data_IF_541321806968
#
_entry.id   IF_541321806968
#
_cell.length_a   1.000
_cell.length_b   1.000
_cell.length_c   1.000
_cell.angle_alpha   90.00
_cell.angle_beta   90.00
_cell.angle_gamma   90.00
#
_symmetry.space_group_name_H-M   'P 1'
#
loop_
_entity.id
_entity.type
_entity.pdbx_description
1 polymer ?
#
# COMPACT_ATOMS: atom_id res chain seq x y z
N UNK A 1 -17.55 2.31 8.49
CA UNK A 1 -17.54 0.97 8.64
C UNK A 1 -18.28 -0.02 9.75
N UNK A 2 -19.10 0.46 9.96
CA UNK A 2 -19.95 -0.05 11.24
C UNK A 2 -21.38 -0.66 10.87
N UNK A 3 -21.71 0.27 9.54
CA UNK A 3 -23.22 0.11 8.80
C UNK A 3 -22.52 -1.16 7.70
N UNK A 4 -21.08 -1.02 7.15
CA UNK A 4 -20.96 -1.90 6.38
C UNK A 4 -21.02 -3.31 6.73
N UNK A 5 -19.80 -3.61 8.10
CA UNK A 5 -20.34 -4.57 8.93
C UNK A 5 -21.23 -5.38 9.06
N UNK A 6 -22.25 -4.49 9.87
CA UNK A 6 -23.64 -4.99 9.73
C UNK A 6 -24.50 -5.83 8.58
N UNK A 7 -24.06 -4.87 7.31
CA UNK A 7 -25.28 -5.96 6.05
C UNK A 7 -24.06 -7.14 5.74
N UNK A 8 -22.96 -7.31 6.06
CA UNK A 8 -21.94 -8.55 5.95
C UNK A 8 -22.72 -9.60 7.03
N UNK A 9 -22.98 -9.10 8.09
CA UNK A 9 -23.11 -10.20 8.88
C UNK A 9 -24.59 -10.74 9.01
N UNK A 10 -25.74 -9.81 7.99
CA UNK A 10 -26.56 -10.40 7.52
C UNK A 10 -26.94 -11.51 6.93
N UNK A 11 -25.60 -11.64 5.58
CA UNK A 11 -26.16 -12.48 5.07
C UNK A 11 -25.25 -13.90 5.29
N UNK A 12 -24.97 -14.09 6.28
CA UNK A 12 -24.16 -15.32 7.26
C UNK A 12 -25.44 -15.94 8.01
N UNK A 13 -25.43 -17.30 8.44
CA UNK A 13 -25.66 -17.88 9.66
C UNK A 13 -25.48 -17.39 11.06
N UNK A 14 -26.07 -17.52 11.92
CA UNK A 14 -26.02 -16.85 12.87
C UNK A 14 -24.74 -17.24 13.99
N UNK A 15 -24.38 -17.92 13.75
CA UNK A 15 -23.43 -19.14 14.23
C UNK A 15 -21.52 -18.23 13.49
N UNK A 16 -22.08 -17.99 11.93
CA UNK A 16 -20.60 -17.21 11.66
C UNK A 16 -20.64 -15.06 11.63
N UNK A 17 -22.29 -15.32 11.79
CA UNK A 17 -22.83 -13.98 12.08
C UNK A 17 -21.78 -13.30 13.56
N UNK A 18 -21.66 -14.18 14.31
CA UNK A 18 -21.38 -13.96 15.82
C UNK A 18 -19.80 -14.09 15.32
N UNK A 19 -19.66 -15.09 15.24
CA UNK A 19 -17.50 -15.21 15.00
C UNK A 19 -16.90 -13.74 14.05
N UNK A 20 -17.86 -13.23 13.04
CA UNK A 20 -16.87 -12.28 12.58
C UNK A 20 -17.73 -11.31 13.21
N UNK A 21 -19.32 -10.77 14.01
CA UNK A 21 -18.96 -9.74 14.99
C UNK A 21 -17.97 -9.81 15.64
N UNK A 22 -17.70 -10.53 16.74
CA UNK A 22 -16.65 -10.36 17.52
C UNK A 22 -15.24 -10.06 16.71
N UNK A 23 -14.61 -10.89 15.93
CA UNK A 23 -14.14 -10.48 15.41
C UNK A 23 -13.61 -8.33 15.00
N UNK A 24 -14.56 -7.96 14.29
CA UNK A 24 -14.64 -6.98 13.98
C UNK A 24 -14.46 -6.33 15.10
N UNK A 25 -15.07 -6.25 16.65
CA UNK A 25 -15.64 -5.41 17.62
C UNK A 25 -13.83 -5.40 18.32
N UNK A 26 -13.26 -7.15 18.67
CA UNK A 26 -12.23 -7.12 19.43
C UNK A 26 -10.60 -7.09 18.55
N UNK A 27 -11.01 -7.25 17.62
CA UNK A 27 -9.48 -6.99 16.59
C UNK A 27 -9.42 -5.70 15.76
N UNK A 28 -10.68 -6.08 14.95
CA UNK A 28 -10.99 -4.45 13.80
C UNK A 28 -11.19 -3.25 14.58
N UNK A 29 -11.86 -3.05 15.36
CA UNK A 29 -12.51 -1.83 16.11
C UNK A 29 -10.97 -1.67 17.13
N UNK A 30 -10.51 -2.04 18.08
CA UNK A 30 -9.43 -1.69 18.83
C UNK A 30 -8.92 -1.49 18.28
N UNK A 31 -8.08 -2.08 17.18
CA UNK A 31 -6.85 -2.22 16.35
C UNK A 31 -6.84 -0.49 15.83
N UNK A 32 -8.21 -0.46 15.72
CA UNK A 32 -7.94 1.19 14.79
C UNK A 32 -8.03 2.55 16.12
N UNK A 33 -8.86 1.78 17.05
CA UNK A 33 -9.04 3.10 18.03
C UNK A 33 -7.51 3.15 18.72
N UNK A 34 -6.79 1.93 19.28
CA UNK A 34 -5.20 2.00 19.56
C UNK A 34 -4.53 2.75 18.31
N UNK A 35 -4.41 2.77 17.19
CA UNK A 35 -4.09 3.38 16.43
C UNK A 35 -4.14 4.82 16.11
N UNK A 36 -5.43 5.09 16.37
CA UNK A 36 -6.19 6.49 16.02
C UNK A 36 -6.68 6.96 17.27
N UNK A 37 -6.24 7.34 17.85
CA UNK A 37 -7.06 7.64 19.50
C UNK A 37 -7.81 8.70 19.38
N UNK A 38 -7.58 10.08 18.55
CA UNK A 38 -7.77 11.32 18.27
C UNK A 38 -7.89 11.73 17.28
N UNK A 39 -8.27 10.80 15.97
CA UNK A 39 -8.00 11.14 14.54
C UNK A 39 -8.93 10.04 14.18
N UNK A 40 -9.88 10.48 12.83
CA UNK A 40 -10.38 9.68 12.24
C UNK A 40 -9.48 8.79 11.17
N UNK A 41 -9.79 7.09 11.06
CA UNK A 41 -8.62 6.53 9.91
C UNK A 41 -8.95 6.89 8.63
N UNK A 42 -7.74 7.24 7.93
CA UNK A 42 -7.87 7.79 6.17
C UNK A 42 -8.77 6.45 5.41
N UNK A 43 -9.60 6.92 3.76
CA UNK A 43 -10.46 6.36 3.70
C UNK A 43 -9.98 5.09 2.60
N UNK A 44 -8.13 4.91 2.92
CA UNK A 44 -7.69 3.76 2.51
C UNK A 44 -7.24 2.79 3.39
N UNK A 45 -7.65 3.11 4.66
CA UNK A 45 -7.68 2.13 6.16
C UNK A 45 -9.06 1.33 5.62
N UNK A 46 -9.80 2.52 5.92
CA UNK A 46 -11.21 1.83 5.92
C UNK A 46 -11.78 0.91 4.88
N UNK A 47 -10.99 1.26 3.68
CA UNK A 47 -10.75 0.64 2.58
C UNK A 47 -10.55 -1.28 2.88
N UNK A 48 -9.17 -0.91 3.33
CA UNK A 48 -8.37 -2.02 3.92
C UNK A 48 -9.03 -3.06 4.26
N UNK A 49 -9.84 -2.82 5.39
CA UNK A 49 -11.31 -3.10 6.11
C UNK A 49 -12.04 -3.57 5.96
N UNK A 50 -12.81 -2.63 4.85
CA UNK A 50 -13.89 -3.55 4.17
C UNK A 50 -13.56 -4.49 2.95
N UNK A 51 -12.69 -4.80 2.51
CA UNK A 51 -11.61 -5.67 1.79
C UNK A 51 -11.69 -7.24 2.95
N UNK A 52 -10.93 -6.62 3.87
CA UNK A 52 -10.26 -7.92 4.82
C UNK A 52 -11.71 -8.49 5.59
N UNK A 53 -12.86 -7.80 5.62
CA UNK A 53 -14.29 -8.42 6.31
C UNK A 53 -14.95 -8.93 5.03
N UNK A 54 -14.96 -8.20 3.54
CA UNK A 54 -15.39 -9.01 3.00
C UNK A 54 -14.37 -10.51 2.48
N UNK A 55 -13.39 -10.59 2.47
CA UNK A 55 -12.76 -11.78 2.37
C UNK A 55 -13.29 -13.16 3.13
N UNK A 56 -13.18 -12.06 4.34
CA UNK A 56 -13.83 -13.49 5.57
C UNK A 56 -14.98 -13.95 5.81
N UNK A 57 -15.95 -13.17 5.15
CA UNK A 57 -17.81 -13.27 4.72
C UNK A 57 -17.66 -14.54 3.83
N UNK A 58 -16.90 -14.34 2.57
CA UNK A 58 -16.87 -15.15 1.35
C UNK A 58 -16.43 -16.33 2.20
N UNK A 59 -15.44 -16.44 2.86
CA UNK A 59 -14.88 -17.58 3.16
C UNK A 59 -15.87 -17.77 4.19
N UNK A 60 -16.76 -17.41 4.80
CA UNK A 60 -17.50 -18.13 6.01
C UNK A 60 -18.73 -18.50 4.82
N UNK A 61 -19.25 -17.75 4.26
CA UNK A 61 -20.20 -18.12 3.29
C UNK A 61 -20.10 -19.20 2.67
N UNK A 62 -18.60 -19.10 1.99
CA UNK A 62 -18.73 -20.75 1.36
C UNK A 62 -18.34 -21.97 2.01
N UNK A 63 -17.80 -22.12 3.41
CA UNK A 63 -17.89 -22.43 4.30
C UNK A 63 -19.60 -23.23 4.69
N UNK A 64 -20.46 -22.53 4.88
CA UNK A 64 -21.82 -22.77 5.15
C UNK A 64 -22.31 -23.49 3.99
N UNK A 65 -22.39 -23.14 2.53
CA UNK A 65 -22.59 -23.81 1.55
C UNK A 65 -22.26 -25.32 1.10
N UNK A 66 -20.99 -25.18 1.98
CA UNK A 66 -20.41 -26.87 2.23
C UNK A 66 -21.06 -27.42 3.46
N UNK A 67 -22.09 -27.01 4.18
CA UNK A 67 -22.43 -27.27 5.28
C UNK A 67 -21.93 -27.34 6.52
N UNK A 68 -20.46 -26.56 6.64
CA UNK A 68 -19.19 -27.08 7.60
C UNK A 68 -19.88 -25.30 8.42
N UNK A 69 -19.10 -25.90 9.68
CA UNK A 69 -18.85 -24.15 10.69
C UNK A 69 -17.66 -24.40 10.48
N UNK A 70 -16.89 -22.98 11.29
CA UNK A 70 -15.45 -22.70 10.90
C UNK A 70 -14.90 -23.78 12.54
N UNK A 71 -15.51 -23.90 12.92
CA UNK A 71 -15.17 -25.03 14.16
C UNK A 71 -14.91 -26.68 13.83
N UNK A 72 -15.36 -26.50 12.37
CA UNK A 72 -15.70 -28.46 11.59
C UNK A 72 -14.72 -28.50 10.38
N UNK A 73 -14.38 -27.31 10.05
CA UNK A 73 -13.37 -27.06 9.01
C UNK A 73 -12.16 -27.30 9.21
N UNK A 74 -11.59 -28.13 7.75
CA UNK A 74 -10.37 -28.72 7.69
C UNK A 74 -9.56 -28.26 7.18
N UNK A 75 -8.22 -28.72 7.29
CA UNK A 75 -6.64 -27.77 6.60
C UNK A 75 -7.59 -28.04 5.13
N UNK A 76 -7.95 -29.09 4.73
CA UNK A 76 -8.63 -29.63 3.14
C UNK A 76 -9.22 -28.45 2.59
N UNK A 77 -10.09 -28.05 3.65
CA UNK A 77 -10.86 -27.20 3.09
C UNK A 77 -10.36 -25.93 2.40
N UNK A 78 -9.56 -25.25 3.74
CA UNK A 78 -8.91 -24.28 3.37
C UNK A 78 -8.25 -24.23 2.41
N UNK A 79 -7.37 -25.45 1.78
CA UNK A 79 -6.39 -25.24 1.13
C UNK A 79 -7.27 -25.47 -0.37
N UNK A 80 -8.47 -25.91 -0.60
CA UNK A 80 -9.28 -25.87 -1.48
C UNK A 80 -10.09 -24.47 -2.28
N UNK A 81 -10.50 -23.71 -0.65
CA UNK A 81 -11.08 -22.47 -0.65
C UNK A 81 -9.89 -21.77 -1.36
N UNK A 82 -8.80 -21.53 -0.62
CA UNK A 82 -7.41 -20.85 -1.20
C UNK A 82 -6.81 -20.91 -2.42
N UNK A 83 -6.94 -22.40 -3.15
CA UNK A 83 -7.02 -22.72 -4.62
C UNK A 83 -7.90 -21.50 -5.79
N UNK A 84 -9.56 -21.65 -5.22
CA UNK A 84 -9.67 -21.06 -5.80
C UNK A 84 -9.76 -19.77 -6.03
N UNK A 85 -9.10 -18.95 -5.10
CA UNK A 85 -9.40 -17.69 -4.60
C UNK A 85 -7.95 -16.66 -4.73
N UNK A 86 -7.72 -15.90 -5.63
CA UNK A 86 -6.57 -15.21 -5.87
C UNK A 86 -6.67 -13.99 -5.07
N UNK A 87 -5.65 -13.41 -4.13
CA UNK A 87 -4.67 -12.17 -3.46
C UNK A 87 -5.40 -12.21 -1.52
N UNK A 88 -6.48 -12.97 -1.38
CA UNK A 88 -6.78 -12.83 -0.08
C UNK A 88 -6.03 -13.73 1.22
N UNK A 89 -4.86 -14.40 1.05
CA UNK A 89 -4.42 -15.27 1.88
C UNK A 89 -3.58 -13.97 3.17
N UNK A 90 -3.61 -13.03 3.02
CA UNK A 90 -3.34 -12.05 4.48
C UNK A 90 -4.33 -11.93 5.60
N UNK A 91 -5.79 -11.82 4.92
CA UNK A 91 -6.71 -11.32 5.26
C UNK A 91 -7.10 -12.21 6.25
N UNK A 92 -7.24 -13.55 5.49
CA UNK A 92 -7.80 -14.81 5.81
C UNK A 92 -6.77 -15.44 7.20
N UNK A 93 -5.67 -15.27 6.48
CA UNK A 93 -4.43 -15.70 7.79
C UNK A 93 -4.73 -14.99 9.52
N UNK A 94 -4.27 -13.50 9.01
CA UNK A 94 -5.18 -12.95 10.37
C UNK A 94 -6.54 -13.33 10.92
N UNK A 95 -7.34 -13.76 10.35
CA UNK A 95 -8.58 -14.16 11.14
C UNK A 95 -8.47 -15.23 11.45
N UNK A 96 -7.83 -16.01 10.79
CA UNK A 96 -7.73 -17.69 11.27
C UNK A 96 -7.28 -17.76 12.67
N UNK A 97 -5.67 -17.32 12.45
CA UNK A 97 -5.17 -17.35 13.79
C UNK A 97 -5.33 -16.58 15.24
N UNK A 98 -6.50 -15.77 14.61
CA UNK A 98 -7.21 -15.02 15.73
C UNK A 98 -8.21 -15.79 16.09
N UNK A 99 -9.20 -16.51 15.29
CA UNK A 99 -10.28 -17.32 15.49
C UNK A 99 -9.60 -18.74 16.13
N UNK A 100 -8.49 -19.35 15.57
CA UNK A 100 -7.79 -19.91 16.47
C UNK A 100 -7.54 -19.80 18.16
N UNK A 101 -7.19 -18.83 18.28
CA UNK A 101 -6.29 -18.30 19.31
C UNK A 101 -7.76 -18.34 20.26
N UNK A 102 -8.85 -17.68 19.98
CA UNK A 102 -10.05 -17.59 20.51
C UNK A 102 -10.83 -18.80 20.84
N UNK A 103 -10.53 -20.15 19.85
CA UNK A 103 -11.25 -21.45 20.00
C UNK A 103 -12.74 -21.05 18.80
N UNK A 104 -12.63 -20.40 18.17
CA UNK A 104 -13.43 -20.52 17.00
C UNK A 104 -13.40 -20.93 15.81
N UNK A 105 -12.21 -21.64 15.57
CA UNK A 105 -11.46 -22.59 14.43
C UNK A 105 -10.85 -24.18 15.34
N UNK A 106 -10.37 -24.85 14.44
CA UNK A 106 -9.72 -25.60 14.68
C UNK A 106 -8.27 -25.80 14.38
N UNK A 107 -7.62 -26.23 14.61
CA UNK A 107 -5.50 -26.25 14.41
C UNK A 107 -5.55 -26.40 13.09
N UNK A 108 -6.16 -24.93 12.14
CA UNK A 108 -6.39 -24.74 10.44
C UNK A 108 -5.12 -23.46 10.32
N UNK A 109 -4.48 -23.98 9.04
CA UNK A 109 -3.45 -22.90 9.11
C UNK A 109 -3.69 -22.51 7.44
N UNK A 110 -3.99 -21.25 6.83
CA UNK A 110 -3.58 -20.51 5.53
C UNK A 110 -2.09 -20.72 5.48
N UNK A 111 -2.17 -21.67 4.70
CA UNK A 111 -0.62 -21.69 3.95
C UNK A 111 -0.14 -20.12 3.34
N UNK A 112 0.78 -18.93 3.67
CA UNK A 112 1.32 -18.33 2.74
C UNK A 112 1.22 -19.26 1.46
N UNK A 113 0.90 -19.30 0.56
CA UNK A 113 1.30 -19.23 -0.91
C UNK A 113 2.26 -18.36 -1.12
N UNK A 114 3.47 -19.10 -1.04
CA UNK A 114 4.56 -18.06 -1.83
C UNK A 114 3.93 -17.17 -3.05
N UNK A 115 4.06 -16.53 -2.40
CA UNK A 115 3.10 -15.40 -3.94
C UNK A 115 3.64 -15.87 -5.32
N UNK A 116 2.88 -16.50 -6.10
CA UNK A 116 2.67 -16.85 -7.31
C UNK A 116 2.88 -15.37 -8.43
N UNK A 117 3.20 -14.71 -7.80
CA UNK A 117 3.24 -13.27 -8.26
C UNK A 117 4.98 -12.66 -7.67
N UNK A 118 6.16 -13.89 -7.43
CA UNK A 118 7.56 -13.68 -7.82
C UNK A 118 7.71 -13.52 -8.96
N UNK A 119 6.73 -12.12 -9.74
CA UNK A 119 7.53 -11.69 -10.28
C UNK A 119 8.98 -11.78 -10.07
N UNK A 120 9.54 -11.90 -11.29
CA UNK A 120 11.96 -12.03 -10.67
C UNK A 120 11.61 -10.59 -10.23
N UNK A 121 12.72 -10.48 -9.13
CA UNK A 121 12.98 -8.93 -9.00
C UNK A 121 13.46 -8.78 -10.34
N UNK A 122 13.01 -6.94 -10.69
CA UNK A 122 14.04 -6.27 -11.51
C UNK A 122 15.24 -6.54 -11.47
N UNK A 123 16.14 -7.57 -12.88
CA UNK A 123 17.64 -7.70 -12.88
C UNK A 123 18.11 -6.49 -12.37
N UNK A 124 19.40 -6.41 -11.69
CA UNK A 124 20.26 -5.34 -11.43
C UNK A 124 20.70 -4.69 -12.67
N UNK A 125 20.88 -5.71 -14.21
CA UNK A 125 20.86 -4.94 -15.36
C UNK A 125 19.34 -3.83 -15.80
N UNK A 126 18.23 -4.54 -15.40
CA UNK A 126 17.47 -3.88 -15.95
C UNK A 126 16.97 -2.87 -14.65
N UNK A 127 17.06 -2.64 -13.98
CA UNK A 127 17.26 -1.48 -12.83
C UNK A 127 17.96 -0.31 -13.34
N UNK A 128 19.19 -0.63 -13.84
CA UNK A 128 20.25 0.67 -14.00
C UNK A 128 19.86 1.24 -15.58
N UNK A 129 19.43 0.24 -16.19
CA UNK A 129 18.97 0.88 -17.72
C UNK A 129 17.37 1.31 -17.93
N UNK A 130 16.62 1.37 -16.72
CA UNK A 130 15.33 1.95 -16.28
C UNK A 130 15.89 3.50 -15.14
N UNK A 131 17.34 3.50 -14.30
CA UNK A 131 17.87 4.58 -13.80
C UNK A 131 18.04 5.21 -15.34
N UNK A 132 18.78 4.44 -15.96
CA UNK A 132 19.66 6.09 -16.97
C UNK A 132 18.22 6.37 -17.90
N UNK A 133 17.52 5.67 -18.30
CA UNK A 133 16.24 6.34 -18.65
C UNK A 133 15.72 7.16 -17.95
N UNK A 134 15.52 7.36 -16.73
CA UNK A 134 15.16 8.28 -16.49
C UNK A 134 16.27 9.18 -15.77
N UNK A 135 17.40 8.95 -15.86
CA UNK A 135 18.22 10.40 -15.89
C UNK A 135 17.99 11.08 -17.80
N UNK A 136 18.01 10.54 -18.40
CA UNK A 136 17.96 11.08 -19.86
C UNK A 136 17.48 11.43 -20.56
N UNK A 137 15.92 10.68 -20.47
CA UNK A 137 14.67 10.67 -21.45
C UNK A 137 14.12 11.79 -20.62
N UNK A 138 14.17 13.04 -21.23
CA UNK A 138 13.60 14.57 -21.48
C UNK A 138 11.99 14.37 -21.46
N UNK A 139 11.47 13.43 -22.48
CA UNK A 139 10.09 13.25 -23.00
C UNK A 139 9.37 12.88 -21.70
N UNK A 140 9.73 12.68 -20.77
CA UNK A 140 8.98 11.79 -19.14
C UNK A 140 8.93 12.51 -18.66
N UNK A 141 7.51 12.78 -18.03
CA UNK A 141 7.35 13.98 -16.65
C UNK A 141 8.54 13.88 -15.50
N UNK A 142 9.23 15.02 -15.50
CA UNK A 142 9.78 15.21 -14.48
C UNK A 142 9.79 14.48 -12.89
N UNK A 143 7.88 14.34 -12.91
CA UNK A 143 7.60 13.87 -11.72
C UNK A 143 7.88 12.29 -11.33
N UNK A 144 7.48 12.11 -12.94
CA UNK A 144 7.94 10.09 -13.11
C UNK A 144 9.34 9.87 -12.78
N UNK A 145 10.50 10.72 -13.25
CA UNK A 145 11.47 10.65 -13.29
C UNK A 145 11.73 10.84 -12.05
N UNK A 146 12.25 11.59 -11.23
CA UNK A 146 12.10 11.65 -9.68
C UNK A 146 11.70 11.11 -8.95
N UNK A 147 10.60 10.43 -9.21
CA UNK A 147 9.56 9.11 -8.23
C UNK A 147 10.78 7.98 -8.62
N UNK A 148 10.73 7.85 -9.88
CA UNK A 148 11.22 6.77 -10.48
C UNK A 148 12.50 6.09 -9.80
N UNK A 149 13.40 7.17 -10.08
CA UNK A 149 14.73 7.75 -8.89
C UNK A 149 14.54 7.29 -7.94
N UNK A 150 13.67 7.94 -7.15
CA UNK A 150 13.48 7.70 -5.57
C UNK A 150 13.21 5.94 -5.12
N UNK A 151 12.62 5.49 -5.99
CA UNK A 151 12.03 4.12 -5.44
C UNK A 151 13.39 3.47 -6.07
N UNK A 152 13.90 3.30 -7.21
CA UNK A 152 15.07 2.21 -7.61
C UNK A 152 16.55 2.93 -7.24
N UNK A 153 17.04 3.79 -6.48
CA UNK A 153 18.13 4.08 -6.11
C UNK A 153 18.21 4.12 -4.33
N UNK A 154 16.79 4.39 -4.18
CA UNK A 154 16.83 5.08 -2.35
C UNK A 154 15.71 4.30 -1.60
N UNK A 155 15.41 2.85 -2.49
CA UNK A 155 14.45 2.03 -2.00
C UNK A 155 12.78 2.80 -1.47
N UNK A 156 12.70 3.80 -1.56
CA UNK A 156 11.49 4.71 -1.02
C UNK A 156 10.10 3.86 -1.28
N UNK A 157 9.43 4.00 -0.48
CA UNK A 157 7.46 3.73 -1.18
C UNK A 157 6.71 4.54 -1.68
N UNK A 158 6.34 4.30 -2.38
CA UNK A 158 5.31 5.60 -3.26
C UNK A 158 4.56 6.46 -1.73
N UNK A 159 3.89 5.49 -1.17
CA UNK A 159 3.82 6.38 0.33
C UNK A 159 4.47 7.01 0.44
N UNK A 160 5.20 7.26 0.91
CA UNK A 160 6.45 8.06 1.09
C UNK A 160 6.72 8.99 0.21
N UNK A 161 6.78 8.68 -1.03
CA UNK A 161 7.48 9.88 -2.17
C UNK A 161 5.99 11.04 -1.85
N UNK A 162 5.04 10.24 -2.34
CA UNK A 162 3.74 11.13 -2.29
C UNK A 162 3.40 11.86 -0.98
N UNK A 163 4.01 11.52 0.16
CA UNK A 163 3.71 12.59 1.04
C UNK A 163 5.08 13.37 1.38
N UNK A 164 5.75 13.88 0.67
CA UNK A 164 6.91 14.29 0.69
C UNK A 164 7.10 16.01 0.51
N UNK A 165 7.40 16.73 1.15
CA UNK A 165 7.26 17.88 1.21
C UNK A 165 8.21 19.34 0.40
N UNK A 166 8.06 20.11 0.13
CA UNK A 166 9.54 20.86 0.10
C UNK A 166 10.25 20.92 0.83
N UNK A 167 9.95 21.41 2.25
CA UNK A 167 10.46 21.17 3.18
C UNK A 167 11.46 19.76 3.47
N UNK A 168 11.48 19.46 2.45
CA UNK A 168 12.07 17.64 2.57
C UNK A 168 13.40 17.74 2.18
N UNK A 169 13.60 19.23 0.91
CA UNK A 169 14.75 19.17 0.06
C UNK A 169 15.33 20.53 0.60
N UNK A 170 16.37 20.17 0.29
CA UNK A 170 17.35 21.63 0.81
C UNK A 170 18.56 21.56 -0.21
N UNK A 171 18.45 22.78 -1.08
CA UNK A 171 19.03 23.00 -1.99
C UNK A 171 20.23 24.00 -1.68
N UNK A 172 21.44 23.69 -1.85
CA UNK A 172 22.36 24.76 -1.96
C UNK A 172 23.46 24.97 -3.07
N UNK A 173 24.25 25.57 -2.96
CA UNK A 173 25.05 25.97 -4.42
C UNK A 173 26.18 24.73 -4.85
N UNK A 174 26.26 24.02 -3.64
CA UNK A 174 27.23 22.64 -4.34
C UNK A 174 26.75 21.42 -4.36
N UNK A 175 25.64 21.04 -3.41
CA UNK A 175 24.41 19.83 -2.74
C UNK A 175 22.91 20.05 -3.30
N UNK A 176 22.42 18.91 -3.51
CA UNK A 176 21.08 18.53 -3.20
C UNK A 176 20.78 18.17 -2.00
N UNK A 177 20.02 17.78 -1.20
CA UNK A 177 19.64 16.70 0.04
C UNK A 177 18.71 16.80 0.00
N UNK A 178 18.05 15.03 0.40
CA UNK A 178 16.72 14.99 0.59
C UNK A 178 16.22 14.19 1.77
N UNK A 179 15.21 14.79 2.73
CA UNK A 179 15.35 13.71 4.06
C UNK A 179 14.15 12.75 3.61
N UNK A 180 14.06 11.93 3.69
CA UNK A 180 13.29 10.70 3.86
C UNK A 180 12.65 9.86 4.74
N UNK A 181 13.42 10.72 5.52
CA UNK A 181 13.25 9.80 6.85
C UNK A 181 13.83 10.65 8.23
N UNK A 182 14.66 10.58 9.07
CA UNK A 182 15.02 11.43 10.16
C UNK A 182 16.63 12.37 9.54
N UNK A 183 17.20 11.47 8.58
CA UNK A 183 18.19 12.27 8.25
C UNK A 183 18.53 12.36 6.97
N UNK A 184 18.96 13.41 6.44
CA UNK A 184 19.21 13.79 5.12
C UNK A 184 20.08 13.30 4.14
N UNK A 185 19.76 12.88 2.99
CA UNK A 185 20.58 11.90 2.03
C UNK A 185 21.05 12.87 0.76
N UNK A 186 22.26 12.73 0.61
CA UNK A 186 22.95 14.15 -0.31
C UNK A 186 22.78 13.16 -1.13
N UNK A 187 22.53 14.06 -2.86
CA UNK A 187 21.55 13.47 -3.84
C UNK A 187 22.85 12.93 -4.98
N UNK A 188 23.34 12.08 -5.72
CA UNK A 188 24.06 11.97 -7.04
C UNK A 188 23.38 12.94 -7.53
N UNK A 189 25.05 13.81 -8.45
CA UNK A 189 24.34 15.23 -9.30
C UNK A 189 23.49 15.26 -9.78
N UNK A 190 23.44 13.90 -10.68
CA UNK A 190 22.54 14.25 -11.92
C UNK A 190 21.07 13.78 -11.28
N UNK A 191 20.52 13.48 -9.81
CA UNK A 191 19.54 13.61 -9.49
C UNK A 191 19.07 15.06 -8.88
N UNK A 192 20.14 15.44 -8.17
CA UNK A 192 20.04 16.59 -8.01
C UNK A 192 19.92 17.92 -9.05
N UNK A 193 20.51 17.63 -9.79
CA UNK A 193 19.85 18.43 -10.61
C UNK A 193 18.99 18.80 -11.88
N UNK A 194 18.15 17.27 -11.62
CA UNK A 194 16.52 17.01 -11.83
C UNK A 194 15.85 17.44 -11.02
N UNK A 195 16.00 17.66 -9.71
CA UNK A 195 15.23 18.00 -8.46
C UNK A 195 15.92 19.51 -8.71
N UNK A 196 16.47 20.44 -8.92
CA UNK A 196 16.66 22.16 -9.11
C UNK A 196 15.93 22.27 -10.41
N UNK A 197 15.72 21.29 -11.39
CA UNK A 197 15.18 21.81 -12.52
C UNK A 197 13.39 21.90 -12.03
N UNK A 198 13.27 21.05 -11.00
CA UNK A 198 11.54 20.59 -11.10
C UNK A 198 11.41 22.26 -9.80
N UNK A 199 12.54 22.10 -9.19
CA UNK A 199 11.82 22.81 -8.11
C UNK A 199 11.97 24.29 -8.58
N UNK A 200 12.53 25.01 -9.67
CA UNK A 200 12.38 26.13 -10.44
C UNK A 200 11.68 26.05 -11.65
N UNK A 201 10.74 25.42 -11.77
CA UNK A 201 9.61 25.06 -12.37
C UNK A 201 8.61 26.54 -12.27
N UNK A 202 8.38 27.06 -13.26
CA UNK A 202 7.50 28.61 -12.79
C UNK A 202 6.17 27.58 -12.74
N UNK A 203 5.69 26.87 -13.14
CA UNK A 203 4.51 26.34 -13.02
C UNK A 203 4.56 25.88 -11.49
N UNK A 204 5.55 24.78 -11.38
CA UNK A 204 5.63 24.26 -9.84
C UNK A 204 5.80 25.58 -8.50
N UNK A 205 6.75 26.35 -8.60
CA UNK A 205 6.76 27.97 -8.35
C UNK A 205 5.55 28.09 -8.08
N UNK A 206 4.47 28.65 -8.98
CA UNK A 206 3.59 29.77 -8.78
C UNK A 206 2.52 28.21 -8.37
N UNK A 207 2.60 27.07 -8.15
CA UNK A 207 1.90 26.32 -7.20
C UNK A 207 2.68 26.34 -5.83
N UNK A 208 3.33 26.24 -5.09
CA UNK A 208 3.84 26.21 -3.79
C UNK A 208 3.70 27.91 -3.60
N UNK A 209 3.66 29.06 -4.39
CA UNK A 209 3.60 30.25 -3.29
C UNK A 209 2.20 30.22 -3.05
N UNK A 210 1.06 28.85 -3.85
CA UNK A 210 -0.21 29.51 -3.56
C UNK A 210 0.10 28.99 -1.76
N UNK A 211 -1.14 29.58 -0.67
CA UNK A 211 -1.23 29.54 0.52
C UNK A 211 -1.59 27.93 0.79
N UNK A 212 -1.10 27.08 2.05
CA UNK A 212 -1.82 25.60 1.81
C UNK A 212 -0.98 24.52 0.95
N UNK A 213 -0.04 25.13 0.30
CA UNK A 213 0.83 24.24 -0.79
C UNK A 213 1.81 23.58 0.07
N UNK A 214 2.33 22.67 0.38
CA UNK A 214 3.46 22.24 0.80
C UNK A 214 4.19 20.77 0.39
N UNK A 215 2.85 20.24 -0.55
CA UNK A 215 3.51 19.06 -0.63
C UNK A 215 4.72 19.06 -1.78
N UNK A 216 5.47 18.17 -2.60
CA UNK A 216 6.21 18.30 -3.63
C UNK A 216 5.87 17.91 -4.66
N UNK A 217 5.13 16.62 -4.81
CA UNK A 217 4.26 16.68 -5.69
C UNK A 217 2.57 16.69 -5.17
N UNK A 218 2.26 17.38 -5.99
CA UNK A 218 0.81 17.59 -6.16
C UNK A 218 -0.47 17.16 -6.58
N UNK A 219 -0.69 17.02 -5.98
CA UNK A 219 -2.28 16.19 -6.18
C UNK A 219 -3.43 17.06 -7.41
N UNK A 220 -4.25 16.72 -7.42
CA UNK A 220 -5.04 17.24 -8.60
C UNK A 220 -5.81 18.59 -7.82
N UNK A 221 -5.78 18.66 -6.35
CA UNK A 221 -5.38 19.88 -6.26
C UNK A 221 -4.81 20.58 -5.47
N UNK A 222 -4.28 21.99 -5.36
CA UNK A 222 -3.02 22.40 -5.18
C UNK A 222 -2.51 21.71 -3.45
N UNK A 223 -3.55 22.08 -3.09
CA UNK A 223 -3.27 21.80 -1.32
C UNK A 223 -3.70 20.10 -0.94
N UNK A 224 -3.68 19.14 -1.66
CA UNK A 224 -3.32 17.73 -1.85
C UNK A 224 -2.53 17.08 -2.13
N UNK A 225 -1.70 16.12 -1.79
CA UNK A 225 -0.37 15.54 -2.05
C UNK A 225 -1.23 14.79 -3.47
N UNK A 226 -0.26 13.95 -4.17
CA UNK A 226 -0.47 13.18 -5.30
C UNK A 226 -0.77 11.76 -4.52
N UNK A 227 -1.11 11.04 -5.03
CA UNK A 227 -1.88 9.66 -4.59
C UNK A 227 -0.46 8.89 -4.61
N UNK A 228 -0.28 7.60 -4.29
CA UNK A 228 0.65 6.93 -4.03
C UNK A 228 0.22 5.71 -5.04
N UNK A 229 -1.21 5.35 -5.61
CA UNK A 229 -1.77 4.64 -6.64
C UNK A 229 -1.61 5.76 -8.20
N UNK A 230 -1.55 6.68 -8.31
CA UNK A 230 -1.35 7.57 -9.21
C UNK A 230 0.04 7.64 -9.32
N UNK A 231 1.25 7.55 -8.87
CA UNK A 231 2.28 8.10 -9.08
C UNK A 231 2.63 6.15 -9.08
N UNK A 232 2.27 5.00 -8.65
CA UNK A 232 2.28 3.52 -9.24
C UNK A 232 1.74 3.65 -10.54
N UNK A 233 0.67 4.30 -11.08
CA UNK A 233 0.45 4.70 -12.78
C UNK A 233 1.07 5.19 -13.90
N UNK A 234 1.77 5.72 -12.68
CA UNK A 234 2.77 6.72 -13.71
C UNK A 234 4.02 5.93 -13.95
N UNK A 235 4.62 5.62 -12.74
CA UNK A 235 5.68 3.97 -13.08
C UNK A 235 6.07 2.84 -13.86
N UNK A 236 4.44 2.88 -14.10
CA UNK A 236 3.96 1.47 -14.85
C UNK A 236 3.79 1.62 -16.29
N UNK A 237 3.67 3.44 -16.69
CA UNK A 237 3.01 3.69 -17.69
C UNK A 237 5.07 3.49 -18.71
N UNK A 238 5.75 3.53 -17.85
CA UNK A 238 6.89 3.83 -18.28
C UNK A 238 7.43 2.28 -18.54
N UNK A 239 7.03 1.18 -17.37
CA UNK A 239 7.51 -0.16 -17.49
C UNK A 239 7.99 -0.72 -16.34
N UNK A 240 7.99 0.85 -15.21
CA UNK A 240 8.17 0.16 -13.42
C UNK A 240 7.88 -0.26 -13.17
N UNK A 241 7.72 -1.71 -12.22
CA UNK A 241 6.89 -1.92 -10.90
C UNK A 241 7.28 -1.56 -10.00
N UNK A 242 6.82 -0.85 -9.25
CA UNK A 242 7.00 0.32 -7.55
C UNK A 242 7.47 -1.21 -6.97
N UNK A 243 6.95 -2.41 -6.86
CA UNK A 243 7.15 -3.12 -6.25
C UNK A 243 8.05 -4.23 -6.09
N UNK A 244 8.26 -5.01 -7.28
CA UNK A 244 9.23 -5.34 -7.69
C UNK A 244 11.02 -4.38 -8.08
N UNK A 245 10.42 -3.11 -8.23
CA UNK A 245 11.82 -2.02 -7.88
C UNK A 245 12.25 -2.10 -6.46
N UNK A 246 11.90 -1.71 -5.57
CA UNK A 246 11.76 -1.87 -3.90
C UNK A 246 12.62 -2.58 -3.50
N UNK A 247 12.30 -3.88 -3.90
CA UNK A 247 12.73 -5.45 -3.39
C UNK A 247 14.07 -5.44 -4.51
N UNK A 248 14.50 -4.93 -5.29
CA UNK A 248 15.63 -4.82 -5.87
C UNK A 248 16.66 -3.26 -5.26
N UNK A 249 16.49 -2.73 -4.60
CA UNK A 249 17.26 -1.47 -4.08
C UNK A 249 17.89 -1.65 -3.19
#
# INVERSE_FOLDING_TARGET
LGLFAQRLLETLTTEHAHVLSRYYRWHILRSLSQRYPNTHASSSVVDSRRHQLTAIRDLLAWLEGQGQSLSTATQGDLDHYSAQIANTGNALMTFLTWARTNRHATDVEVQRRAGTNARPAVSEGERWQHIDRLLDDDELPVTTRIVGLFVLLFAQSLATCAQMKHSDITITDESVSVRFATDPVTMPRAVGDLLRTYVDDPVVRTIYRTEGTEWLFSGLMPTTHITPSRLGELLLAVGISPRTAKDAA
#
